data_IF_605184910301
#
_entry.id   IF_605184910301
#
_cell.length_a   1.000
_cell.length_b   1.000
_cell.length_c   1.000
_cell.angle_alpha   90.00
_cell.angle_beta   90.00
_cell.angle_gamma   90.00
#
_symmetry.space_group_name_H-M   'P 1'
#
loop_
_entity.id
_entity.type
_entity.pdbx_description
1 polymer ?
#
# COMPACT_ATOMS: atom_id res chain seq x y z
N UNK A 1 -26.17 -2.23 -3.41
CA UNK A 1 -24.10 -2.40 -3.42
C UNK A 1 -23.95 -1.87 -2.23
N UNK A 2 -22.78 -2.47 -1.86
CA UNK A 2 -22.19 -2.47 -0.30
C UNK A 2 -22.10 -0.76 0.18
N UNK A 3 -21.73 0.23 -1.09
CA UNK A 3 -21.57 1.85 -0.87
C UNK A 3 -23.18 2.53 -0.79
N UNK A 4 -24.60 2.08 -1.12
CA UNK A 4 -25.42 2.59 -1.43
C UNK A 4 -25.74 2.35 0.72
N UNK A 5 -25.55 1.35 1.02
CA UNK A 5 -25.62 0.75 2.62
C UNK A 5 -25.17 1.95 3.35
N UNK A 6 -23.56 1.80 3.29
CA UNK A 6 -22.92 2.57 4.22
C UNK A 6 -23.09 4.25 3.76
N UNK A 7 -23.81 4.64 2.68
CA UNK A 7 -24.19 5.85 2.95
C UNK A 7 -25.67 6.28 3.80
N UNK A 8 -26.94 5.23 3.78
CA UNK A 8 -27.71 5.64 4.69
C UNK A 8 -26.87 5.11 5.80
N UNK A 9 -25.80 4.96 6.54
CA UNK A 9 -25.16 4.99 7.63
C UNK A 9 -24.18 6.94 7.98
N UNK A 10 -24.25 7.44 6.84
CA UNK A 10 -23.69 8.43 6.98
C UNK A 10 -22.48 8.60 6.83
N UNK A 11 -21.98 7.64 5.97
CA UNK A 11 -20.76 7.38 5.66
C UNK A 11 -20.58 8.03 3.65
N UNK A 12 -19.27 8.93 3.94
CA UNK A 12 -18.87 9.44 2.59
C UNK A 12 -17.61 8.78 1.94
N UNK A 13 -17.67 9.29 0.44
CA UNK A 13 -17.00 8.55 0.14
C UNK A 13 -16.02 9.56 -0.14
N UNK A 14 -14.25 8.80 0.36
CA UNK A 14 -12.90 9.33 0.39
C UNK A 14 -12.20 8.85 -0.73
N UNK A 15 -12.32 7.73 -1.37
CA UNK A 15 -11.02 7.43 -2.50
C UNK A 15 -11.88 6.73 -2.91
N UNK A 16 -11.56 6.00 -4.29
CA UNK A 16 -11.61 5.03 -5.06
C UNK A 16 -9.68 4.08 -4.59
N UNK A 17 -10.10 2.92 -4.46
CA UNK A 17 -8.93 2.20 -4.33
C UNK A 17 -8.79 1.43 -5.62
N UNK A 18 -7.59 1.12 -6.22
CA UNK A 18 -7.58 0.32 -6.70
C UNK A 18 -6.15 -0.76 -6.85
N UNK A 19 -7.09 -2.23 -7.10
CA UNK A 19 -6.32 -2.97 -7.13
C UNK A 19 -5.46 -3.61 -8.19
N UNK A 20 -3.93 -3.36 -8.23
CA UNK A 20 -3.03 -3.58 -8.80
C UNK A 20 -2.43 -5.50 -8.75
N UNK A 21 -2.22 -6.04 -9.83
CA UNK A 21 -2.04 -7.59 -10.15
C UNK A 21 -0.58 -7.37 -11.14
N UNK A 22 0.67 -8.20 -10.97
CA UNK A 22 1.67 -8.69 -11.53
C UNK A 22 1.65 -9.82 -11.48
N UNK A 23 1.84 -10.99 -12.32
CA UNK A 23 2.30 -12.28 -12.72
C UNK A 23 3.29 -12.83 -12.66
N UNK A 24 3.69 -12.45 -12.79
CA UNK A 24 5.43 -13.21 -13.21
C UNK A 24 6.72 -12.29 -12.39
N UNK A 25 6.67 -11.49 -11.24
CA UNK A 25 7.75 -11.26 -10.38
C UNK A 25 7.35 -12.08 -9.17
N UNK A 26 8.88 -11.64 -8.73
CA UNK A 26 8.92 -12.63 -7.19
C UNK A 26 9.59 -11.15 -6.67
N UNK A 27 9.37 -11.73 -5.45
CA UNK A 27 9.52 -10.70 -4.42
C UNK A 27 11.30 -10.93 -3.85
N UNK A 28 11.94 -10.42 -4.05
CA UNK A 28 13.29 -9.89 -3.33
C UNK A 28 13.40 -9.79 -1.94
N UNK A 29 13.39 -10.31 -1.50
CA UNK A 29 13.30 -10.32 0.36
C UNK A 29 14.54 -10.15 0.89
N UNK A 30 15.15 -9.06 1.12
CA UNK A 30 16.70 -8.90 1.74
C UNK A 30 16.07 -9.24 3.04
N UNK A 31 17.68 -9.63 4.00
CA UNK A 31 17.75 -9.70 5.25
C UNK A 31 17.07 -8.71 6.15
N UNK A 32 16.25 -8.76 6.79
CA UNK A 32 15.36 -7.46 7.81
C UNK A 32 16.20 -6.27 8.55
N UNK A 33 16.30 -5.23 8.14
CA UNK A 33 16.89 -3.66 8.44
C UNK A 33 15.96 -3.48 9.60
N UNK A 34 15.54 -3.66 10.38
CA UNK A 34 14.55 -3.18 11.50
C UNK A 34 14.27 -2.15 11.76
N UNK A 35 14.15 -0.58 10.64
CA UNK A 35 13.74 0.50 11.79
C UNK A 35 11.91 0.52 11.73
N UNK A 36 11.70 0.13 12.56
CA UNK A 36 10.38 0.54 12.97
C UNK A 36 9.93 1.73 13.43
N UNK A 37 10.85 2.87 13.83
CA UNK A 37 10.34 3.89 14.28
C UNK A 37 10.32 4.51 13.29
N UNK A 38 11.30 4.87 11.99
CA UNK A 38 11.65 5.17 10.93
C UNK A 38 10.04 4.89 9.92
N UNK A 39 9.72 3.84 9.97
CA UNK A 39 8.15 3.27 9.40
C UNK A 39 6.84 4.05 9.71
N UNK A 40 7.09 4.17 11.41
CA UNK A 40 5.50 4.48 12.30
C UNK A 40 5.72 6.08 12.17
N UNK A 41 6.72 6.76 11.55
CA UNK A 41 7.26 8.28 11.76
C UNK A 41 6.48 8.86 10.32
N UNK A 42 6.82 7.61 9.60
CA UNK A 42 6.57 8.28 7.89
C UNK A 42 5.13 8.27 7.80
N UNK A 43 4.48 6.71 8.26
CA UNK A 43 3.17 6.46 8.64
C UNK A 43 2.37 7.37 8.83
N UNK A 44 2.42 7.99 10.52
CA UNK A 44 2.00 8.71 11.02
C UNK A 44 2.12 10.78 10.12
N UNK A 45 3.07 10.81 9.40
CA UNK A 45 3.17 12.00 8.56
C UNK A 45 2.34 11.98 7.91
N UNK A 46 1.86 10.71 6.89
CA UNK A 46 0.86 10.61 5.46
C UNK A 46 -0.78 10.32 5.90
N UNK A 47 -0.78 9.98 7.15
CA UNK A 47 -2.34 9.34 7.31
C UNK A 47 -3.04 10.35 8.22
N UNK A 48 -1.72 11.14 8.99
CA UNK A 48 -2.38 12.63 9.85
C UNK A 48 -2.87 11.52 11.41
N UNK A 49 -2.62 9.79 11.26
CA UNK A 49 -3.14 9.76 12.36
C UNK A 49 -1.98 8.58 13.20
N UNK A 50 -2.50 8.70 14.26
CA UNK A 50 -1.50 7.06 14.78
C UNK A 50 -2.12 5.88 14.86
N UNK A 51 -1.98 5.25 13.69
CA UNK A 51 -1.72 3.98 13.35
C UNK A 51 -1.15 2.75 13.88
N UNK A 52 -0.08 3.43 14.77
CA UNK A 52 1.20 2.51 15.57
C UNK A 52 1.02 1.24 15.73
N UNK A 53 -0.14 1.13 17.01
CA UNK A 53 -0.85 -0.06 17.44
C UNK A 53 -0.95 -1.39 16.40
N UNK A 54 -1.75 -0.68 15.12
CA UNK A 54 -2.74 -1.89 14.02
C UNK A 54 -0.78 -2.01 13.24
N UNK A 55 -0.53 -0.79 12.82
CA UNK A 55 1.29 -1.22 12.20
C UNK A 55 1.79 -1.79 12.46
N UNK A 56 2.46 -2.26 13.83
CA UNK A 56 3.71 -3.14 14.42
C UNK A 56 2.95 -3.99 14.51
N UNK A 57 1.51 -4.46 15.11
CA UNK A 57 1.17 -5.71 14.86
C UNK A 57 1.50 -6.62 13.67
N UNK A 58 0.52 -5.75 12.51
CA UNK A 58 1.01 -6.64 11.27
C UNK A 58 2.84 -6.51 10.78
N UNK A 59 2.92 -5.98 11.46
CA UNK A 59 4.43 -5.70 10.85
C UNK A 59 5.48 -7.01 11.16
N UNK A 60 4.36 -8.06 12.73
CA UNK A 60 5.17 -8.99 13.57
C UNK A 60 4.97 -10.30 12.19
N UNK A 61 4.15 -10.18 10.91
CA UNK A 61 3.87 -11.15 10.70
C UNK A 61 4.38 -10.75 8.70
N UNK A 62 4.84 -9.59 8.54
CA UNK A 62 5.24 -9.19 7.22
C UNK A 62 7.26 -8.74 7.10
N UNK A 63 7.59 -8.70 6.10
CA UNK A 63 8.51 -8.16 5.93
C UNK A 63 8.22 -6.84 5.45
N UNK A 64 9.55 -6.36 5.52
CA UNK A 64 9.53 -4.80 4.81
C UNK A 64 10.69 -4.50 4.85
N UNK A 65 10.98 -3.16 3.65
CA UNK A 65 12.42 -2.93 2.99
C UNK A 65 11.86 -1.18 3.00
N UNK A 66 13.32 -0.97 3.26
CA UNK A 66 13.91 1.09 3.36
C UNK A 66 14.74 1.21 2.21
N UNK A 67 14.00 2.25 1.70
CA UNK A 67 15.32 3.02 1.13
C UNK A 67 15.38 4.38 2.09
N UNK A 68 16.70 5.93 1.87
CA UNK A 68 16.44 6.93 1.89
C UNK A 68 14.97 7.81 1.80
N UNK A 69 13.98 7.89 0.93
CA UNK A 69 12.90 8.32 0.72
C UNK A 69 11.90 7.61 1.19
N UNK A 70 11.50 5.92 0.95
CA UNK A 70 10.40 5.05 0.95
C UNK A 70 10.41 3.74 1.69
N UNK A 71 9.15 3.53 2.17
CA UNK A 71 9.48 1.79 2.73
C UNK A 71 8.30 0.88 2.15
N UNK A 72 8.27 -0.37 2.03
CA UNK A 72 7.57 -0.95 1.76
C UNK A 72 7.45 -2.04 2.42
N UNK A 73 6.31 -2.62 2.75
CA UNK A 73 6.07 -3.97 3.54
C UNK A 73 5.51 -4.91 2.61
N UNK A 74 5.79 -6.69 2.60
CA UNK A 74 5.01 -7.79 1.64
C UNK A 74 5.27 -8.39 2.67
N UNK A 75 3.78 -9.53 2.44
CA UNK A 75 3.67 -10.43 3.04
C UNK A 75 2.34 -11.59 2.25
N UNK A 76 2.77 -13.00 2.55
CA UNK A 76 1.99 -13.93 1.96
C UNK A 76 0.41 -14.24 2.26
N UNK A 77 -0.39 -13.81 1.70
CA UNK A 77 -1.56 -13.71 2.20
C UNK A 77 -2.56 -14.96 0.72
N UNK A 78 -2.79 -16.39 1.90
CA UNK A 78 -3.20 -17.17 1.26
C UNK A 78 -2.09 -18.13 0.01
N UNK A 79 -2.78 -17.08 -1.64
CA UNK A 79 -2.44 -18.09 -2.57
C UNK A 79 -1.29 -17.23 -3.28
N UNK A 80 -0.79 -15.38 -2.88
CA UNK A 80 -0.86 -14.53 -3.38
C UNK A 80 0.10 -13.74 -2.43
N UNK A 81 0.83 -13.06 -2.75
CA UNK A 81 1.74 -12.05 -1.91
C UNK A 81 1.04 -10.65 -2.58
N UNK A 82 1.62 -9.84 -1.47
CA UNK A 82 0.80 -8.57 -1.03
C UNK A 82 1.63 -7.24 -0.64
N UNK A 83 1.97 -6.40 -1.43
CA UNK A 83 2.58 -5.18 -1.04
C UNK A 83 1.89 -4.12 -0.35
N UNK A 84 1.93 -3.93 0.54
CA UNK A 84 1.40 -3.31 1.28
C UNK A 84 1.27 -3.12 3.15
N UNK A 85 2.17 -2.26 3.47
CA UNK A 85 1.79 -0.73 3.56
C UNK A 85 2.95 -0.37 2.46
N UNK A 86 3.15 0.71 1.41
CA UNK A 86 4.08 1.24 1.33
C UNK A 86 3.83 2.63 0.60
N UNK A 87 4.65 3.50 1.29
CA UNK A 87 5.31 4.99 1.32
C UNK A 87 6.13 5.17 0.83
N UNK A 88 6.23 6.62 0.59
CA UNK A 88 7.18 7.31 -0.20
C UNK A 88 7.19 9.05 -0.08
N UNK A 89 8.95 9.70 0.12
CA UNK A 89 8.57 11.12 0.30
C UNK A 89 8.25 11.59 -1.35
N UNK A 90 8.88 10.50 -2.27
CA UNK A 90 8.58 10.91 -4.08
C UNK A 90 8.71 9.52 -4.73
N UNK A 91 8.27 10.29 -6.24
CA UNK A 91 7.86 9.57 -6.90
C UNK A 91 9.24 8.16 -6.93
N UNK A 92 10.19 8.89 -7.16
CA UNK A 92 11.80 8.39 -7.19
C UNK A 92 12.39 7.20 -6.28
N UNK A 93 12.36 7.62 -5.57
CA UNK A 93 12.22 6.93 -4.48
C UNK A 93 11.52 5.84 -4.20
N UNK A 94 10.58 6.01 -4.52
CA UNK A 94 9.07 4.62 -4.43
C UNK A 94 9.33 4.10 -4.96
N UNK A 95 10.07 4.22 -6.63
CA UNK A 95 10.08 3.52 -7.75
C UNK A 95 11.34 2.74 -7.42
N UNK A 96 12.37 3.40 -7.09
CA UNK A 96 13.77 2.28 -6.85
C UNK A 96 13.66 1.74 -5.68
N UNK A 97 12.80 1.72 -4.88
CA UNK A 97 12.64 0.94 -4.16
C UNK A 97 11.83 -0.34 -4.64
N UNK A 98 11.00 -0.50 -5.33
CA UNK A 98 10.10 -1.30 -5.72
C UNK A 98 10.48 -2.04 -6.93
N UNK A 99 11.96 -1.33 -7.63
CA UNK A 99 13.03 -2.00 -8.33
C UNK A 99 13.69 -3.38 -7.46
N UNK A 100 14.32 -2.70 -6.50
CA UNK A 100 15.25 -3.48 -5.49
C UNK A 100 14.48 -4.65 -5.11
N UNK A 101 13.35 -4.39 -4.62
CA UNK A 101 12.04 -5.20 -3.89
C UNK A 101 11.56 -6.43 -4.91
N UNK A 102 11.44 -6.61 -6.19
CA UNK A 102 10.62 -7.13 -7.08
C UNK A 102 12.05 -7.44 -8.09
N UNK A 103 11.75 -9.12 -8.73
CA UNK A 103 13.20 -9.38 -9.45
C UNK A 103 12.05 -10.45 -10.52
N UNK A 104 12.47 -10.24 -11.76
CA UNK A 104 12.12 -11.33 -12.70
C UNK A 104 11.88 -12.81 -12.19
N UNK A 105 10.95 -13.70 -11.92
CA UNK A 105 10.88 -14.70 -11.56
C UNK A 105 9.45 -15.45 -11.87
N UNK A 106 9.30 -16.82 -12.02
CA UNK A 106 8.05 -17.39 -12.26
C UNK A 106 6.60 -17.54 -11.03
N UNK A 107 5.49 -17.29 -12.00
CA UNK A 107 4.50 -17.78 -11.22
C UNK A 107 3.95 -17.08 -10.21
N UNK A 108 4.39 -15.87 -9.44
CA UNK A 108 3.93 -15.30 -8.20
C UNK A 108 3.18 -14.23 -8.53
N UNK A 109 2.39 -14.22 -8.03
CA UNK A 109 0.75 -13.60 -8.04
C UNK A 109 1.11 -12.11 -6.92
N UNK A 110 1.28 -10.91 -7.38
CA UNK A 110 2.19 -10.32 -6.64
C UNK A 110 0.80 -8.84 -7.03
N UNK A 111 -0.14 -8.39 -5.55
CA UNK A 111 -1.16 -7.52 -5.17
C UNK A 111 -0.47 -6.29 -4.47
N UNK A 112 -1.57 -4.66 -5.00
CA UNK A 112 -1.44 -4.08 -4.55
C UNK A 112 -2.42 -3.16 -4.35
N UNK A 113 -2.68 -2.49 -3.53
CA UNK A 113 -4.15 -1.62 -3.09
C UNK A 113 -3.54 -0.58 -3.14
N UNK A 114 -4.06 0.59 -4.23
CA UNK A 114 -3.90 2.21 -4.37
C UNK A 114 -4.77 3.02 -4.46
N UNK A 115 -4.79 4.01 -3.68
CA UNK A 115 -5.02 5.26 -3.99
C UNK A 115 -5.31 6.23 -5.43
N UNK A 116 -6.72 5.97 -5.89
CA UNK A 116 -6.43 6.64 -6.79
C UNK A 116 -6.24 8.31 -7.13
N UNK A 117 -5.86 8.70 -5.87
CA UNK A 117 -5.41 10.19 -6.08
C UNK A 117 -3.73 9.94 -6.37
N UNK A 118 -3.06 8.85 -6.15
CA UNK A 118 -1.82 8.62 -6.31
C UNK A 118 -1.32 8.66 -7.75
N UNK A 119 -1.61 8.93 -8.41
CA UNK A 119 -0.87 9.25 -9.94
C UNK A 119 0.41 8.77 -10.20
N UNK A 120 1.44 9.10 -9.32
CA UNK A 120 2.92 8.46 -9.22
C UNK A 120 3.04 6.88 -8.70
N UNK A 121 1.53 6.68 -8.02
CA UNK A 121 1.86 5.06 -8.05
C UNK A 121 1.08 4.67 -9.24
N UNK A 122 0.35 5.15 -10.19
CA UNK A 122 -0.21 4.40 -11.71
C UNK A 122 1.10 4.38 -12.02
N UNK A 123 1.52 5.64 -12.57
CA UNK A 123 2.85 5.90 -13.28
C UNK A 123 4.12 4.36 -13.09
N UNK A 124 4.38 4.32 -12.04
CA UNK A 124 5.10 3.17 -11.59
C UNK A 124 4.84 1.75 -11.97
N UNK A 125 3.36 1.84 -11.27
CA UNK A 125 2.95 0.20 -11.23
C UNK A 125 2.58 -0.17 -13.31
N UNK A 126 2.48 0.84 -13.98
CA UNK A 126 2.23 1.15 -15.12
C UNK A 126 3.71 0.32 -15.65
N UNK A 127 4.71 1.21 -15.72
CA UNK A 127 6.30 1.01 -16.20
C UNK A 127 6.61 -0.28 -15.91
N UNK A 128 5.93 -0.80 -14.44
CA UNK A 128 6.90 -2.35 -13.81
C UNK A 128 5.97 -3.33 -14.25
N UNK A 129 4.98 -3.06 -15.25
CA UNK A 129 3.68 -3.98 -15.73
C UNK A 129 2.67 -4.94 -15.11
N UNK A 130 2.58 -3.78 -14.30
CA UNK A 130 0.54 -4.07 -13.59
C UNK A 130 -0.33 -3.60 -14.13
N UNK A 131 -1.41 -4.63 -13.68
CA UNK A 131 -2.54 -4.39 -14.57
C UNK A 131 -3.78 -4.47 -13.61
N UNK A 132 -4.82 -3.19 -13.75
CA UNK A 132 -5.87 -3.11 -12.50
C UNK A 132 -6.83 -4.59 -12.55
N UNK A 133 -6.95 -4.75 -11.48
CA UNK A 133 -7.74 -5.73 -11.67
C UNK A 133 -9.11 -5.90 -10.86
N UNK A 134 -9.15 -4.79 -9.74
CA UNK A 134 -10.16 -4.70 -8.96
C UNK A 134 -10.10 -3.27 -8.42
N UNK A 135 -11.18 -2.91 -7.84
CA UNK A 135 -11.95 -1.68 -7.64
C UNK A 135 -12.48 -1.73 -6.18
N UNK A 136 -12.25 -0.81 -5.38
CA UNK A 136 -13.07 -0.61 -3.91
C UNK A 136 -12.98 1.04 -3.59
N UNK A 137 -13.51 1.46 -2.75
CA UNK A 137 -14.48 3.01 -2.14
C UNK A 137 -14.12 2.68 -0.84
N UNK A 138 -13.24 3.65 -0.40
CA UNK A 138 -12.58 3.98 0.64
C UNK A 138 -13.39 5.07 1.02
N UNK A 139 -14.40 4.32 2.43
CA UNK A 139 -15.18 5.72 2.70
C UNK A 139 -15.16 5.97 4.04
N UNK A 140 -15.51 6.84 4.88
CA UNK A 140 -15.80 7.43 6.21
C UNK A 140 -16.82 8.03 6.99
N UNK A 141 -16.96 7.85 8.09
CA UNK A 141 -17.86 8.43 8.73
C UNK A 141 -17.57 9.23 9.60
N UNK A 142 -17.52 10.78 9.65
CA UNK A 142 -17.03 11.55 10.77
C UNK A 142 -15.62 12.69 9.92
N UNK A 143 -14.96 13.16 10.47
CA UNK A 143 -14.39 13.83 10.27
C UNK A 143 -13.05 13.18 9.75
N UNK A 144 -12.82 13.49 8.18
CA UNK A 144 -11.83 12.66 8.03
C UNK A 144 -10.15 13.50 7.98
N UNK A 145 -9.06 12.77 8.52
CA UNK A 145 -7.72 13.52 8.32
C UNK A 145 -7.39 13.96 7.20
N UNK A 146 -6.94 15.21 6.85
CA UNK A 146 -6.11 15.87 5.53
C UNK A 146 -4.93 14.52 5.18
N UNK A 147 -5.64 13.16 4.66
CA UNK A 147 -4.41 12.13 4.55
C UNK A 147 -3.58 12.49 2.97
N UNK A 148 -2.39 12.54 3.09
CA UNK A 148 -1.38 12.73 2.24
C UNK A 148 -1.84 11.24 0.88
N UNK A 149 -2.38 11.09 0.44
CA UNK A 149 -2.71 10.11 -0.44
C UNK A 149 -1.45 9.84 -1.50
N UNK A 150 -1.15 11.14 -2.45
CA UNK A 150 0.09 11.25 -3.01
C UNK A 150 1.57 10.71 -2.86
N UNK A 151 0.79 10.56 -1.22
CA UNK A 151 2.58 9.68 -0.69
C UNK A 151 2.28 8.05 -0.24
N UNK A 152 1.08 7.89 -0.64
CA UNK A 152 0.56 6.73 -0.21
C UNK A 152 0.52 5.71 -1.45
N UNK A 153 1.78 4.76 -1.70
CA UNK A 153 1.35 3.78 -3.11
C UNK A 153 0.73 2.28 -2.45
N UNK A 154 0.83 2.06 -1.69
CA UNK A 154 0.05 0.89 -0.59
C UNK A 154 -0.60 0.92 0.09
N UNK A 155 -1.91 0.51 0.28
CA UNK A 155 -2.19 0.37 1.86
C UNK A 155 -2.27 -0.62 2.61
N UNK A 156 -2.11 -0.62 4.00
CA UNK A 156 -1.83 -1.97 4.57
C UNK A 156 -2.53 -3.55 4.31
N UNK A 157 -3.66 -3.39 3.70
CA UNK A 157 -4.62 -4.40 3.83
C UNK A 157 -5.53 -4.37 2.43
N UNK A 158 -5.61 -5.51 1.75
CA UNK A 158 -6.15 -5.66 0.90
C UNK A 158 -7.56 -5.42 0.68
N UNK A 159 -8.06 -4.53 1.75
CA UNK A 159 -9.47 -4.24 2.18
C UNK A 159 -9.84 -3.41 2.96
N UNK A 160 -9.67 -2.15 2.84
CA UNK A 160 -10.22 -0.71 3.48
C UNK A 160 -10.18 -1.20 5.24
N UNK A 161 -9.02 -1.74 5.71
CA UNK A 161 -8.85 -1.66 7.43
C UNK A 161 -7.83 -0.07 7.38
N UNK A 162 -8.48 0.66 7.27
CA UNK A 162 -8.14 2.21 8.03
C UNK A 162 -8.21 2.12 9.39
#
# INVERSE_FOLDING_TARGET
MAVGLYSEFGFRKVSNINRWEHKVMTLNVPGTNRNLELVLAMDSKYWREDRSLMLSRMLTNRSYVFNEGAWLGFGLVDDHWTIGPWEAYNKDSALDLLKGAIVDGNDQRILVDVPAQNTGAWDILTIMGFEVVGKTVLMCRGLLPDIAFGNIYGLASMGSKG
#
